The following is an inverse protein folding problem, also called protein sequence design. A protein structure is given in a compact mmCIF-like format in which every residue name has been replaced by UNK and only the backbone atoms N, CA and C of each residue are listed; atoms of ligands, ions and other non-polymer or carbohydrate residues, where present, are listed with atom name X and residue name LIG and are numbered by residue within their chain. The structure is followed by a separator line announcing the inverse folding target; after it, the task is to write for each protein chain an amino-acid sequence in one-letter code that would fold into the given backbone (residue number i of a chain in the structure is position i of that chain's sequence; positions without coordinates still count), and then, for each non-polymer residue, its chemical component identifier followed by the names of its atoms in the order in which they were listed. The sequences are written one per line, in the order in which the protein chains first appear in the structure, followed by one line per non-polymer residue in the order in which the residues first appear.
data_IF_377394361925
#
_entry.id   IF_377394361925
#
_cell.length_a   1.000
_cell.length_b   1.000
_cell.length_c   1.000
_cell.angle_alpha   90.00
_cell.angle_beta   90.00
_cell.angle_gamma   90.00
#
_symmetry.space_group_name_H-M   'P 1'
#
loop_
_entity.id
_entity.type
_entity.pdbx_description
1 polymer ?
#
# COMPACT_ATOMS: atom_id res chain seq x y z
N UNK A 1 4.67 19.78 0.59
CA UNK A 1 5.42 18.94 -0.80
C UNK A 1 4.42 18.49 -1.39
N UNK A 2 4.18 18.65 -2.58
CA UNK A 2 2.57 18.03 -3.35
C UNK A 2 3.59 16.67 -3.81
N UNK A 3 3.43 15.54 -3.33
CA UNK A 3 3.78 14.37 -3.82
C UNK A 3 2.56 14.17 -5.43
N UNK A 4 3.20 13.53 -6.34
CA UNK A 4 2.50 13.59 -7.69
C UNK A 4 2.06 11.89 -7.81
N UNK A 5 1.02 11.74 -7.01
CA UNK A 5 0.39 10.27 -6.74
C UNK A 5 -0.48 10.00 -7.86
N UNK A 6 0.56 8.89 -9.20
CA UNK A 6 -0.27 8.66 -9.62
C UNK A 6 -1.47 7.74 -10.10
N UNK A 7 -2.50 8.58 -10.21
CA UNK A 7 -3.61 7.85 -10.27
C UNK A 7 -3.80 6.58 -10.42
N UNK A 8 -3.25 6.36 -11.56
CA UNK A 8 -3.21 5.01 -12.35
C UNK A 8 -2.12 4.04 -11.32
N UNK A 9 -1.86 4.66 -10.96
CA UNK A 9 -0.55 3.45 -9.29
C UNK A 9 -1.76 3.31 -8.79
N UNK A 10 -2.45 4.50 -8.31
CA UNK A 10 -3.51 4.47 -6.75
C UNK A 10 -4.63 3.36 -7.37
N UNK A 11 -5.25 3.06 -8.44
CA UNK A 11 -6.32 2.19 -9.37
C UNK A 11 -5.60 1.04 -9.20
N UNK A 12 -4.40 0.72 -9.63
CA UNK A 12 -3.66 -0.56 -9.37
C UNK A 12 -3.94 -1.15 -8.21
N UNK A 13 -3.05 -0.41 -8.01
CA UNK A 13 -2.75 -1.13 -6.19
C UNK A 13 -4.17 -1.23 -5.73
N UNK A 14 -5.16 -0.65 -5.76
CA UNK A 14 -6.42 -1.26 -4.87
C UNK A 14 -6.82 -2.72 -5.84
N UNK A 15 -7.18 -2.32 -7.35
CA UNK A 15 -7.12 -3.92 -7.24
C UNK A 15 -6.38 -4.79 -7.35
N UNK A 16 -5.14 -4.89 -6.94
CA UNK A 16 -4.25 -5.73 -6.63
C UNK A 16 -5.18 -6.44 -5.36
N UNK A 17 -5.13 -5.20 -4.36
CA UNK A 17 -5.79 -5.66 -2.89
C UNK A 17 -6.82 -6.29 -3.06
N UNK A 18 -8.16 -5.68 -3.95
CA UNK A 18 -9.19 -6.64 -4.07
C UNK A 18 -8.87 -8.01 -4.78
N UNK A 19 -7.64 -8.15 -5.35
CA UNK A 19 -7.30 -9.62 -6.12
C UNK A 19 -6.81 -10.47 -4.92
N UNK A 20 -6.82 -10.39 -3.91
CA UNK A 20 -6.06 -10.73 -2.63
C UNK A 20 -4.67 -10.66 -2.36
N UNK A 21 -3.90 -9.70 -3.22
CA UNK A 21 -2.70 -9.53 -3.01
C UNK A 21 -1.66 -8.59 -1.74
N UNK A 22 -0.98 -8.92 -1.27
CA UNK A 22 -0.44 -8.58 -0.18
C UNK A 22 0.18 -7.16 -0.10
N UNK A 23 0.42 -6.22 1.13
CA UNK A 23 0.92 -4.93 0.73
C UNK A 23 2.81 -5.94 0.34
N UNK A 24 3.33 -6.40 0.63
CA UNK A 24 4.48 -6.81 -0.11
C UNK A 24 4.41 -7.23 -1.83
N UNK A 25 3.50 -7.58 -2.58
CA UNK A 25 3.36 -7.57 -3.26
C UNK A 25 2.93 -6.42 -4.36
N UNK A 26 2.36 -5.72 -3.69
CA UNK A 26 1.73 -4.31 -4.40
C UNK A 26 3.38 -3.34 -4.18
N UNK A 27 4.24 -3.24 -3.29
CA UNK A 27 5.38 -3.07 -3.45
C UNK A 27 6.67 -3.28 -4.15
N UNK A 28 6.67 -4.59 -4.38
CA UNK A 28 7.26 -5.21 -5.64
C UNK A 28 6.64 -4.33 -7.07
N UNK A 29 5.61 -4.27 -7.28
CA UNK A 29 5.14 -3.61 -8.47
C UNK A 29 5.37 -2.07 -8.40
N UNK A 30 5.60 -1.00 -7.63
CA UNK A 30 5.70 0.14 -6.85
C UNK A 30 7.37 -0.30 -7.98
N UNK A 31 8.32 -0.96 -7.18
CA UNK A 31 9.34 -1.34 -7.78
C UNK A 31 9.61 -1.22 -8.79
N UNK A 32 8.99 -2.05 -9.79
CA UNK A 32 9.03 -1.95 -11.18
C UNK A 32 8.26 -0.74 -12.04
N UNK A 33 7.67 0.48 -11.23
CA UNK A 33 7.66 1.87 -11.26
C UNK A 33 8.84 2.71 -11.75
N UNK A 34 9.97 2.17 -10.68
CA UNK A 34 11.12 3.16 -10.36
C UNK A 34 10.73 4.18 -9.37
N UNK A 35 9.58 3.95 -8.40
CA UNK A 35 9.33 4.63 -6.96
C UNK A 35 10.60 4.47 -6.11
N UNK A 36 10.81 5.94 -5.50
CA UNK A 36 11.44 5.76 -4.56
C UNK A 36 10.91 5.37 -3.45
N UNK A 37 11.35 5.04 -2.22
CA UNK A 37 10.55 5.04 -0.83
C UNK A 37 9.77 5.64 -0.41
N UNK A 38 10.16 6.60 0.13
CA UNK A 38 9.02 8.43 -0.09
C UNK A 38 7.98 7.85 -0.88
N UNK A 39 7.62 7.90 -2.42
CA UNK A 39 6.84 8.00 -3.14
C UNK A 39 6.00 6.37 -3.09
N UNK A 40 6.51 5.47 -2.45
CA UNK A 40 5.71 4.53 -2.17
C UNK A 40 5.43 4.35 -0.94
N UNK A 41 5.70 4.87 0.06
CA UNK A 41 4.62 5.55 1.22
C UNK A 41 3.68 6.72 0.71
N UNK A 42 4.21 7.52 -0.06
CA UNK A 42 2.69 8.37 -0.17
C UNK A 42 1.75 7.86 -1.44
N UNK A 43 2.09 6.57 -2.02
CA UNK A 43 0.77 6.36 -2.75
C UNK A 43 0.25 5.15 -1.89
N UNK A 44 0.46 4.38 -0.66
CA UNK A 44 0.28 3.45 0.02
C UNK A 44 -0.97 4.53 1.23
N UNK A 45 -0.22 5.91 1.31
CA UNK A 45 -1.28 6.42 2.09
C UNK A 45 -2.65 7.41 1.54
N UNK A 46 -2.44 7.40 0.34
CA UNK A 46 -3.40 7.90 -0.69
C UNK A 46 -4.18 7.18 -1.06
N UNK A 47 -3.87 5.35 -1.52
CA UNK A 47 -4.82 4.10 -2.19
C UNK A 47 -5.49 3.47 -1.09
N UNK A 48 -5.04 3.65 0.41
CA UNK A 48 -5.61 2.99 1.59
C UNK A 48 -6.29 4.04 2.22
N UNK A 49 -5.68 5.60 2.44
CA UNK A 49 -6.25 5.65 3.28
C UNK A 49 -5.70 5.70 4.73
N UNK A 50 -4.56 5.59 4.37
CA UNK A 50 -4.50 4.80 6.20
C UNK A 50 -3.22 6.32 6.73
N UNK A 51 -2.69 6.40 7.94
CA UNK A 51 -1.85 7.55 8.54
C UNK A 51 -1.03 7.06 7.60
N UNK A 52 0.38 8.45 8.08
CA UNK A 52 1.88 8.05 7.21
C UNK A 52 2.64 7.66 8.27
N UNK A 53 2.25 7.95 9.55
CA UNK A 53 3.06 6.84 10.65
C UNK A 53 2.77 5.24 10.41
N UNK A 54 1.59 5.02 9.68
CA UNK A 54 1.26 3.27 9.22
C UNK A 54 2.54 3.03 8.34
N UNK A 55 2.68 3.45 7.59
CA UNK A 55 3.56 3.37 5.95
C UNK A 55 4.87 3.71 6.47
N UNK A 56 5.32 4.10 7.41
CA UNK A 56 6.73 4.46 7.83
C UNK A 56 7.92 3.03 7.73
N UNK A 57 6.80 1.98 8.13
CA UNK A 57 7.57 0.86 7.94
C UNK A 57 8.18 0.30 6.83
N UNK A 58 7.70 0.80 5.29
CA UNK A 58 7.88 0.67 4.04
C UNK A 58 9.69 0.71 4.05
N UNK A 59 10.01 2.00 4.73
CA UNK A 59 11.41 2.06 5.18
C UNK A 59 12.63 1.41 5.04
N UNK A 60 11.96 0.39 6.26
CA UNK A 60 12.72 -0.89 6.40
C UNK A 60 12.69 -2.53 5.35
N UNK A 61 11.77 -1.84 4.34
CA UNK A 61 11.91 -3.15 3.51
C UNK A 61 12.79 -2.49 1.90
N UNK A 62 13.29 -4.05 1.56
CA UNK A 62 14.34 -3.85 0.39
C UNK A 62 13.60 -5.18 -0.90
N UNK A 63 13.55 -4.58 -1.97
CA UNK A 63 13.10 -5.92 -3.13
C UNK A 63 14.10 -7.09 -3.01
N UNK A 64 15.19 -6.76 -2.42
CA UNK A 64 16.13 -8.30 -2.77
C UNK A 64 16.43 -8.31 -1.25
N UNK A 65 15.72 -8.36 -0.51
CA UNK A 65 16.18 -9.04 1.25
C UNK A 65 16.77 -8.55 2.01
N UNK A 66 17.58 -7.11 1.50
CA UNK A 66 18.68 -6.65 2.32
C UNK A 66 18.07 -5.77 3.54
N UNK A 67 17.08 -5.25 3.26
CA UNK A 67 15.89 -4.56 3.93
C UNK A 67 16.20 -5.15 5.72
N UNK A 68 15.77 -4.16 6.52
CA UNK A 68 15.34 -4.89 7.92
C UNK A 68 13.74 -5.59 8.19
N UNK A 69 13.19 -5.41 7.06
CA UNK A 69 11.65 -6.20 6.82
C UNK A 69 11.58 -6.95 5.97
N UNK A 70 11.44 -8.17 6.33
CA UNK A 70 10.96 -9.24 5.14
C UNK A 70 9.44 -9.46 4.85
N UNK A 71 9.00 -9.76 3.49
CA UNK A 71 7.23 -9.39 3.33
C UNK A 71 6.67 -9.89 3.99
N UNK A 72 6.61 -11.10 4.75
CA UNK A 72 5.86 -11.38 5.47
C UNK A 72 5.71 -10.54 6.75
N UNK A 73 7.20 -9.40 7.29
CA UNK A 73 6.99 -8.80 8.33
C UNK A 73 6.08 -7.30 7.90
N UNK A 74 6.89 -7.03 6.61
CA UNK A 74 5.79 -5.86 6.33
C UNK A 74 4.49 -6.05 5.46
N UNK A 75 3.70 -7.25 5.36
CA UNK A 75 2.27 -7.60 4.94
C UNK A 75 1.41 -7.55 6.40
N UNK A 76 2.23 -8.11 7.26
CA UNK A 76 1.71 -8.12 8.86
C UNK A 76 1.43 -6.84 9.60
N UNK A 77 2.49 -5.74 9.38
CA UNK A 77 2.82 -4.66 9.69
C UNK A 77 1.43 -3.16 8.94
N UNK A 78 1.15 -3.67 7.52
CA UNK A 78 0.36 -2.90 6.95
C UNK A 78 -1.17 -3.37 6.34
N UNK A 79 -1.05 -4.57 6.36
CA UNK A 79 -2.35 -5.32 5.64
C UNK A 79 -3.59 -5.64 6.72
N UNK A 80 -3.05 -5.06 7.89
CA UNK A 80 -4.32 -5.14 9.11
C UNK A 80 -4.29 -3.71 9.18
N UNK A 81 -3.98 -2.91 9.21
CA UNK A 81 -4.51 -1.17 8.54
C UNK A 81 -5.36 -0.75 7.23
N UNK A 82 -5.12 -1.57 6.59
CA UNK A 82 -5.97 -1.79 5.29
C UNK A 82 -7.00 -2.22 5.32
N UNK A 83 -6.93 -3.29 6.09
CA UNK A 83 -8.06 -4.04 6.66
C UNK A 83 -9.43 -3.24 7.37
N UNK A 84 -8.78 -2.31 8.40
CA UNK A 84 -9.38 -1.84 9.11
C UNK A 84 -9.84 -0.35 8.53
N UNK A 85 -8.97 -0.05 7.80
CA UNK A 85 -9.65 1.73 7.15
C UNK A 85 -10.02 1.81 6.02
N UNK A 86 -9.58 0.78 5.18
CA UNK A 86 -10.48 0.74 3.93
C UNK A 86 -11.10 -0.35 4.26
N UNK A 87 -12.24 0.22 4.04
CA UNK A 87 -14.01 -0.81 4.11
C UNK A 87 -14.03 -0.45 2.45
N UNK A 88 -14.28 -1.19 1.46
CA UNK A 88 -14.47 -1.28 -0.21
C UNK A 88 -15.93 -0.42 -0.01
N UNK A 89 -16.07 0.81 -0.82
CA UNK A 89 -17.50 1.47 -1.26
C UNK A 89 -17.80 0.28 -1.61
N UNK A 90 -17.73 -1.12 -2.26
CA UNK A 90 -18.17 -2.31 -2.77
C UNK A 90 -19.59 -2.56 -1.60
N UNK A 91 -19.54 -2.45 -0.73
CA UNK A 91 -20.52 -2.61 0.04
C UNK A 91 -21.69 -1.85 0.19
N UNK A 92 -22.47 -2.44 -1.03
CA UNK A 92 -23.62 -0.92 -1.15
C UNK A 92 -24.44 -1.49 0.26
N UNK A 93 -24.06 -0.35 0.84
CA UNK A 93 -25.43 0.03 1.29
C UNK A 93 -25.95 1.70 1.98
N UNK A 94 -26.78 1.88 0.78
CA UNK A 94 -27.69 2.35 0.67
C UNK A 94 -29.02 1.85 1.60
N UNK A 95 -28.81 1.86 2.71
CA UNK A 95 -29.55 1.78 3.60
C UNK A 95 -31.01 2.46 3.31
N UNK A 96 -32.29 1.77 3.67
CA UNK A 96 -33.50 2.21 3.40
C UNK A 96 -33.97 3.88 3.27
#
# INVERSE_FOLDING_TARGET
MEFDNNPAIIALMRRMKRDGKTSADILYVLVDYDLNVSEMMCHFWEAFNLKFDDVTCIGGWSPDGSGELSDEAISAFIDPEIARKWVDEASGNRQL
#
